data_IF_776893488598
#
_entry.id   IF_776893488598
#
_cell.length_a   1.000
_cell.length_b   1.000
_cell.length_c   1.000
_cell.angle_alpha   90.00
_cell.angle_beta   90.00
_cell.angle_gamma   90.00
#
_symmetry.space_group_name_H-M   'P 1'
#
loop_
_entity.id
_entity.type
_entity.pdbx_description
1 polymer ?
#
# COMPACT_ATOMS: atom_id res chain seq x y z
N UNK A 1 26.30 8.01 -85.39
CA UNK A 1 27.86 6.88 -84.32
C UNK A 1 27.21 7.84 -83.14
N UNK A 2 27.19 7.44 -82.04
CA UNK A 2 26.50 8.48 -81.04
C UNK A 2 27.74 8.44 -80.06
N UNK A 3 28.19 9.54 -79.73
CA UNK A 3 29.23 9.71 -78.47
C UNK A 3 28.48 9.73 -76.90
N UNK A 4 29.39 8.73 -76.29
CA UNK A 4 29.35 8.34 -75.33
C UNK A 4 29.54 9.65 -74.44
N UNK A 5 28.81 10.32 -73.51
CA UNK A 5 29.07 11.06 -72.21
C UNK A 5 30.08 10.80 -71.04
N UNK A 6 30.80 11.04 -70.63
CA UNK A 6 31.43 10.76 -69.18
C UNK A 6 30.54 10.45 -67.85
N UNK A 7 30.05 9.20 -67.39
CA UNK A 7 29.40 9.15 -66.52
C UNK A 7 30.24 10.14 -64.69
N UNK A 8 29.95 11.16 -64.68
CA UNK A 8 30.36 12.03 -62.99
C UNK A 8 29.78 11.28 -61.85
N UNK A 9 30.71 10.33 -61.04
CA UNK A 9 29.54 10.12 -59.85
C UNK A 9 29.58 10.91 -58.94
N UNK A 10 28.56 11.67 -58.42
CA UNK A 10 27.64 12.77 -57.55
C UNK A 10 28.37 12.11 -56.11
N UNK A 11 29.39 13.28 -55.41
CA UNK A 11 29.34 13.79 -54.65
C UNK A 11 30.03 13.06 -52.88
N UNK A 12 30.15 13.47 -52.32
CA UNK A 12 30.78 13.08 -51.31
C UNK A 12 29.29 12.68 -50.12
N UNK A 13 29.67 11.20 -50.06
CA UNK A 13 29.00 9.94 -48.92
C UNK A 13 28.76 11.13 -47.87
N UNK A 14 27.26 12.18 -48.07
CA UNK A 14 27.10 12.57 -46.34
C UNK A 14 26.46 10.76 -45.91
N UNK A 15 27.89 10.61 -44.87
CA UNK A 15 27.49 9.64 -43.72
C UNK A 15 25.72 10.01 -43.39
N UNK A 16 25.04 9.85 -43.83
CA UNK A 16 23.61 9.72 -42.65
C UNK A 16 23.60 8.60 -41.50
N UNK A 17 24.46 9.29 -40.75
CA UNK A 17 24.43 8.63 -39.56
C UNK A 17 23.04 9.23 -38.92
N UNK A 18 22.43 7.96 -39.00
CA UNK A 18 20.77 8.27 -38.22
C UNK A 18 21.80 8.27 -37.43
N UNK A 19 21.49 9.40 -36.25
CA UNK A 19 21.52 8.85 -34.69
C UNK A 19 20.14 8.15 -34.19
N UNK A 20 20.02 6.66 -35.01
CA UNK A 20 19.46 5.53 -34.15
C UNK A 20 19.99 5.67 -32.57
N UNK A 21 19.37 6.69 -32.26
CA UNK A 21 19.42 6.71 -30.27
C UNK A 21 18.16 5.30 -30.41
N UNK A 22 18.82 4.06 -29.95
CA UNK A 22 18.36 2.82 -29.68
C UNK A 22 17.83 3.45 -28.42
N UNK A 23 16.42 3.19 -28.56
CA UNK A 23 15.54 3.71 -26.95
C UNK A 23 16.18 2.57 -26.07
N UNK A 24 17.33 3.05 -25.26
CA UNK A 24 17.81 2.60 -24.08
C UNK A 24 16.87 1.21 -23.41
N UNK A 25 16.95 0.40 -23.52
CA UNK A 25 15.61 -0.29 -23.45
C UNK A 25 15.57 -0.05 -21.92
N UNK A 26 14.69 0.72 -21.10
CA UNK A 26 14.36 1.00 -20.19
C UNK A 26 14.12 -0.44 -19.02
N UNK A 27 14.56 -0.47 -18.67
CA UNK A 27 14.52 -1.53 -17.51
C UNK A 27 13.39 -1.42 -17.10
N UNK A 28 12.57 -1.98 -18.30
CA UNK A 28 11.04 -2.28 -17.43
C UNK A 28 10.96 -3.27 -16.52
N UNK A 29 11.78 -3.59 -15.11
CA UNK A 29 11.91 -4.12 -14.20
C UNK A 29 10.95 -3.67 -13.02
N UNK A 30 10.14 -2.37 -13.59
CA UNK A 30 9.00 -1.90 -12.69
C UNK A 30 7.98 -3.17 -12.93
N UNK A 31 8.20 -4.62 -12.66
CA UNK A 31 7.51 -5.55 -12.69
C UNK A 31 6.64 -5.06 -11.08
N UNK A 32 5.58 -4.60 -11.13
CA UNK A 32 4.60 -4.45 -10.11
C UNK A 32 4.63 -5.36 -9.51
N UNK A 33 5.53 -6.40 -8.39
CA UNK A 33 5.21 -7.47 -7.82
C UNK A 33 3.87 -7.62 -7.32
N UNK A 34 2.89 -8.04 -7.34
CA UNK A 34 1.62 -8.08 -7.22
C UNK A 34 1.55 -9.20 -5.63
N UNK A 35 3.11 -9.54 -5.07
CA UNK A 35 3.38 -9.88 -4.37
C UNK A 35 3.41 -8.49 -2.85
N UNK A 36 3.87 -7.73 -3.14
CA UNK A 36 3.73 -6.70 -2.14
C UNK A 36 2.62 -6.13 -1.27
N UNK A 37 1.51 -6.09 -2.22
CA UNK A 37 0.64 -6.13 -1.96
C UNK A 37 -0.36 -7.07 -0.79
N UNK A 38 -0.42 -7.88 -1.09
CA UNK A 38 -0.99 -9.11 -0.94
C UNK A 38 0.22 -9.76 0.92
N UNK A 39 1.34 -9.63 0.89
CA UNK A 39 1.85 -9.39 1.97
C UNK A 39 1.94 -8.92 3.11
N UNK A 40 1.12 -7.26 2.59
CA UNK A 40 1.08 -5.99 3.67
C UNK A 40 -0.12 -6.61 4.39
N UNK A 41 -1.15 -6.32 3.13
CA UNK A 41 -2.40 -7.24 3.62
C UNK A 41 -2.40 -8.10 4.32
N UNK A 42 -1.33 -9.31 4.50
CA UNK A 42 -1.86 -10.44 5.50
C UNK A 42 -1.01 -10.64 6.60
N UNK A 43 0.08 -9.71 6.71
CA UNK A 43 0.61 -9.25 7.75
C UNK A 43 0.13 -8.37 8.90
N UNK A 44 -0.65 -7.59 8.34
CA UNK A 44 -1.37 -6.59 9.12
C UNK A 44 -3.05 -6.98 9.43
N UNK A 45 -3.52 -8.15 8.47
CA UNK A 45 -4.38 -8.94 9.33
C UNK A 45 -3.72 -9.99 10.25
N UNK A 46 -2.65 -10.85 10.40
CA UNK A 46 -2.24 -11.08 11.26
C UNK A 46 -1.73 -10.77 12.60
N UNK A 47 -1.53 -9.29 12.56
CA UNK A 47 -1.13 -8.74 13.32
C UNK A 47 -3.05 -8.00 14.27
N UNK A 48 -3.81 -7.90 13.63
CA UNK A 48 -4.97 -7.61 14.05
C UNK A 48 -5.51 -8.61 14.70
N UNK A 49 -5.24 -10.13 14.41
CA UNK A 49 -5.66 -11.18 14.74
C UNK A 49 -5.14 -11.46 15.98
N UNK A 50 -3.89 -11.25 16.02
CA UNK A 50 -3.04 -11.41 17.17
C UNK A 50 -3.77 -10.67 18.66
N UNK A 51 -3.85 -9.52 18.35
CA UNK A 51 -4.59 -8.62 18.93
C UNK A 51 -5.98 -8.57 19.81
N UNK A 52 -6.53 -9.35 19.11
CA UNK A 52 -8.06 -9.99 18.83
C UNK A 52 -8.21 -10.96 19.40
N UNK A 53 -7.07 -12.10 19.70
CA UNK A 53 -6.51 -13.11 20.35
C UNK A 53 -6.39 -12.39 22.05
N UNK A 54 -5.50 -11.77 22.02
CA UNK A 54 -5.05 -11.05 23.12
C UNK A 54 -6.01 -10.38 23.65
N UNK A 55 -6.70 -9.73 22.87
CA UNK A 55 -7.99 -9.02 24.04
C UNK A 55 -9.10 -9.77 24.56
N UNK A 56 -9.70 -11.50 23.78
CA UNK A 56 -10.39 -12.13 24.16
C UNK A 56 -10.31 -12.83 25.45
N UNK A 57 -8.84 -12.82 25.87
CA UNK A 57 -8.09 -12.73 26.96
C UNK A 57 -8.27 -12.14 28.25
N UNK A 58 -8.22 -10.99 27.91
CA UNK A 58 -8.90 -9.94 29.36
C UNK A 58 -10.47 -10.41 29.47
N UNK A 59 -10.61 -9.84 30.91
CA UNK A 59 -12.77 -9.59 31.50
C UNK A 59 -13.06 -9.27 30.27
N UNK A 60 -14.20 -10.09 29.78
CA UNK A 60 -15.86 -9.49 29.59
C UNK A 60 -16.03 -8.09 30.09
N UNK A 61 -15.94 -7.98 31.37
CA UNK A 61 -15.89 -6.72 31.77
C UNK A 61 -15.25 -5.57 31.49
N UNK A 62 -14.18 -5.57 31.16
CA UNK A 62 -13.19 -4.30 30.06
C UNK A 62 -13.77 -4.49 28.85
N UNK A 63 -14.39 -4.26 28.29
CA UNK A 63 -14.88 -4.17 27.11
C UNK A 63 -14.21 -3.27 26.56
N UNK A 64 -14.23 -2.42 27.42
CA UNK A 64 -13.14 -0.94 26.51
C UNK A 64 -11.62 -0.83 26.08
N UNK A 65 -11.07 -1.78 27.11
CA UNK A 65 -10.48 -2.15 27.62
C UNK A 65 -9.72 -3.07 25.97
N UNK A 66 -10.68 -4.23 25.74
CA UNK A 66 -10.54 -4.83 24.61
C UNK A 66 -10.64 -4.21 23.33
N UNK A 67 -11.54 -3.00 23.43
CA UNK A 67 -11.42 -2.60 22.09
C UNK A 67 -10.27 -1.68 22.11
N UNK A 68 -9.76 -1.18 22.95
CA UNK A 68 -8.95 -0.03 22.84
C UNK A 68 -7.84 -1.11 22.17
N UNK A 69 -7.23 -2.40 23.06
CA UNK A 69 -6.28 -2.91 22.10
C UNK A 69 -6.26 -3.07 20.46
N UNK A 70 -7.46 -3.28 20.21
CA UNK A 70 -7.58 -3.69 18.70
C UNK A 70 -7.62 -2.52 18.08
N UNK A 71 -8.05 -1.54 18.62
CA UNK A 71 -7.87 -0.16 17.90
C UNK A 71 -6.14 0.24 17.87
N UNK A 72 -5.54 0.16 18.92
CA UNK A 72 -3.79 0.23 18.73
C UNK A 72 -3.09 -0.58 17.31
N UNK A 73 -3.95 -1.76 17.61
CA UNK A 73 -3.24 -2.37 16.26
C UNK A 73 -3.43 -2.15 14.66
N UNK A 74 -4.63 -1.92 14.87
CA UNK A 74 -5.62 -0.97 13.52
C UNK A 74 -4.53 0.39 13.36
N UNK A 75 -4.24 1.01 14.31
CA UNK A 75 -3.80 2.60 13.93
C UNK A 75 -1.83 1.97 13.80
N UNK A 76 -1.15 1.09 14.30
CA UNK A 76 -0.14 0.81 14.06
C UNK A 76 -0.12 -0.28 12.80
N UNK A 77 -0.86 -0.31 12.16
CA UNK A 77 -0.84 -1.12 10.55
C UNK A 77 -0.98 -0.13 9.63
N UNK A 78 -1.83 0.58 10.47
CA UNK A 78 -2.18 1.84 9.24
C UNK A 78 -1.76 3.23 8.82
N UNK A 79 -0.43 3.07 10.22
CA UNK A 79 0.69 3.92 9.84
C UNK A 79 1.70 2.99 9.00
N UNK A 80 2.03 2.08 8.91
CA UNK A 80 2.80 1.45 8.43
C UNK A 80 2.41 1.43 6.87
N UNK A 81 0.92 0.83 6.88
CA UNK A 81 0.38 0.42 5.18
C UNK A 81 0.56 2.36 4.21
N UNK A 82 1.24 1.63 3.15
CA UNK A 82 0.80 2.73 2.15
C UNK A 82 -0.31 2.75 1.48
N UNK A 83 -0.84 1.70 1.69
CA UNK A 83 -1.96 1.80 0.03
C UNK A 83 -3.50 1.98 1.40
N UNK A 84 -4.04 3.14 0.26
CA UNK A 84 -5.63 3.72 1.68
C UNK A 84 -6.86 2.14 1.09
N UNK A 85 -6.79 1.82 -0.04
CA UNK A 85 -7.56 0.88 -0.11
C UNK A 85 -7.38 -0.44 0.63
N UNK A 86 -6.15 -1.21 1.14
CA UNK A 86 -5.87 -1.89 2.66
C UNK A 86 -6.75 -1.58 3.73
N UNK A 87 -6.48 -0.35 3.76
CA UNK A 87 -7.15 0.48 5.20
C UNK A 87 -9.08 0.16 4.89
N UNK A 88 -9.26 0.59 3.96
CA UNK A 88 -10.95 0.48 3.21
C UNK A 88 -11.11 -1.10 3.83
N UNK A 89 -10.36 -1.91 3.47
CA UNK A 89 -10.21 -3.67 3.98
C UNK A 89 -10.13 -4.00 5.41
N UNK A 90 -9.23 -3.10 5.53
CA UNK A 90 -8.80 -3.43 7.38
C UNK A 90 -9.78 -2.89 8.34
N UNK A 91 -10.32 -1.90 7.99
CA UNK A 91 -11.55 -1.38 9.19
C UNK A 91 -12.39 -2.77 9.73
N UNK A 92 -13.17 -2.77 8.13
CA UNK A 92 -14.68 -3.54 8.57
C UNK A 92 -14.23 -5.17 9.06
N UNK A 93 -12.81 -6.02 8.27
CA UNK A 93 -12.38 -6.94 8.78
C UNK A 93 -12.25 -7.02 10.35
N UNK A 94 -11.46 -6.06 10.98
CA UNK A 94 -11.00 -5.70 12.34
C UNK A 94 -12.58 -5.42 13.14
N UNK A 95 -13.71 -4.85 12.37
CA UNK A 95 -14.80 -4.65 13.22
C UNK A 95 -15.39 -5.38 12.88
N UNK A 96 -15.17 -7.06 11.83
CA UNK A 96 -15.98 -7.99 12.01
C UNK A 96 -15.25 -9.31 13.27
N UNK A 97 -14.17 -9.13 13.10
CA UNK A 97 -14.00 -9.42 14.09
C UNK A 97 -13.76 -9.67 15.81
N UNK A 98 -14.36 -8.02 16.00
CA UNK A 98 -14.22 -7.43 16.93
C UNK A 98 -15.84 -8.21 17.35
N UNK A 99 -16.61 -7.79 16.41
CA UNK A 99 -18.09 -8.35 16.58
C UNK A 99 -18.15 -9.37 16.64
N UNK A 100 -17.15 -10.59 16.65
CA UNK A 100 -17.26 -12.28 16.87
C UNK A 100 -17.11 -12.27 18.03
N UNK A 101 -15.47 -11.78 18.45
CA UNK A 101 -14.81 -12.41 19.64
C UNK A 101 -15.65 -10.96 21.15
N UNK A 102 -16.33 -10.00 21.05
CA UNK A 102 -16.33 -9.54 21.48
C UNK A 102 -17.94 -9.53 21.87
N UNK A 103 -19.02 -10.41 22.49
CA UNK A 103 -20.22 -10.29 22.41
C UNK A 103 -20.67 -9.18 22.93
N UNK A 104 -20.48 -8.42 22.65
CA UNK A 104 -21.32 -7.09 22.89
C UNK A 104 -22.44 -6.53 22.52
N UNK A 105 -23.04 -5.49 23.43
CA UNK A 105 -24.48 -5.41 22.46
C UNK A 105 -24.36 -4.23 21.32
N UNK A 106 -24.99 -3.95 20.04
CA UNK A 106 -24.65 -2.79 19.32
C UNK A 106 -24.17 -1.89 19.46
N UNK A 107 -24.58 -1.59 20.80
CA UNK A 107 -24.02 -0.02 21.26
C UNK A 107 -22.21 -0.13 21.12
N UNK A 108 -22.15 -0.98 21.86
CA UNK A 108 -20.58 -1.36 21.82
C UNK A 108 -19.59 -1.53 20.92
N UNK A 109 -20.99 -2.13 19.48
CA UNK A 109 -20.34 -2.37 17.95
C UNK A 109 -20.25 -1.27 17.49
N UNK A 110 -20.79 0.23 17.85
CA UNK A 110 -20.80 1.57 16.66
C UNK A 110 -19.67 1.95 17.60
N UNK A 111 -19.78 1.75 18.79
CA UNK A 111 -18.17 2.60 19.54
C UNK A 111 -17.10 1.91 18.97
N UNK A 112 -16.68 0.65 18.78
CA UNK A 112 -16.00 0.17 18.26
C UNK A 112 -15.52 0.81 16.88
N UNK A 113 -16.61 0.43 16.04
CA UNK A 113 -16.21 1.11 14.65
C UNK A 113 -16.08 2.45 14.59
N UNK A 114 -16.45 3.24 15.13
CA UNK A 114 -16.15 4.30 15.39
C UNK A 114 -14.54 5.02 15.72
N UNK A 115 -14.04 4.20 17.34
CA UNK A 115 -12.64 4.07 17.50
C UNK A 115 -11.64 3.75 16.79
N UNK A 116 -12.06 2.53 15.61
CA UNK A 116 -11.24 1.93 14.64
C UNK A 116 -10.92 2.73 13.91
N UNK A 117 -11.98 3.06 12.79
CA UNK A 117 -11.44 4.41 12.17
C UNK A 117 -10.95 5.64 12.50
N UNK A 118 -11.01 5.92 13.75
CA UNK A 118 -10.58 7.04 13.99
C UNK A 118 -9.07 6.49 14.09
N UNK A 119 -8.69 5.48 14.71
CA UNK A 119 -7.74 4.91 14.78
C UNK A 119 -6.75 4.55 13.57
N UNK A 120 -7.37 4.41 12.82
CA UNK A 120 -7.13 4.39 11.19
C UNK A 120 -6.56 6.12 10.49
N UNK A 121 -7.92 6.52 10.83
CA UNK A 121 -6.91 8.03 10.40
C UNK A 121 -6.08 8.69 11.06
N UNK A 122 -6.13 8.19 12.11
CA UNK A 122 -4.93 9.28 13.02
C UNK A 122 -3.39 8.05 12.83
N UNK A 123 -3.36 6.95 12.61
CA UNK A 123 -2.42 6.27 12.16
C UNK A 123 -1.99 6.86 10.63
N UNK A 124 -2.32 7.19 10.09
CA UNK A 124 -2.35 7.17 8.51
C UNK A 124 -1.73 8.50 8.65
N UNK A 125 -2.16 9.47 9.34
CA UNK A 125 -1.78 10.82 9.56
C UNK A 125 -0.09 10.69 10.26
N UNK A 126 0.00 10.50 11.20
CA UNK A 126 1.07 10.28 11.82
C UNK A 126 1.82 8.99 11.27
N UNK A 127 1.98 8.31 10.28
CA UNK A 127 2.49 7.52 9.34
C UNK A 127 3.16 8.68 7.92
N UNK A 128 2.28 9.27 7.59
CA UNK A 128 2.41 10.43 6.52
C UNK A 128 3.60 12.01 7.61
N UNK A 129 3.47 11.90 8.75
CA UNK A 129 4.05 12.86 9.36
C UNK A 129 5.64 12.38 9.28
N UNK A 130 5.78 11.30 10.16
CA UNK A 130 7.02 10.98 10.14
C UNK A 130 7.67 10.64 8.87
N UNK A 131 7.37 10.21 7.85
CA UNK A 131 7.20 10.18 6.27
C UNK A 131 8.03 11.42 5.58
N UNK A 132 7.40 12.93 6.49
CA UNK A 132 7.53 14.36 5.40
C UNK A 132 8.80 14.37 6.68
N UNK A 133 9.10 14.08 8.11
CA UNK A 133 10.20 14.25 8.54
C UNK A 133 11.41 14.05 8.43
N UNK A 134 10.82 12.58 7.61
CA UNK A 134 12.56 12.06 7.26
C UNK A 134 13.01 12.42 6.14
N UNK A 135 12.72 12.71 5.33
CA UNK A 135 13.19 13.83 3.91
C UNK A 135 13.50 15.02 4.04
N UNK A 136 13.95 15.34 5.40
CA UNK A 136 14.55 16.82 5.30
C UNK A 136 15.79 16.67 5.61
#
# INVERSE_FOLDING_TARGET
MGAAMPFEPDGPNHEFQQNVTVPEPRSSSEAREPTHWGIEFVAGALIIVTAALFAARLPSSASEARCLVVAFAVMAVAGCSRDLLTLLFLVPTAGALVSGFLVGGPDTLVWCLAALTVAALAGRAAGRFLRASSAS
#
